data_IF_600038084412
#
_entry.id   IF_600038084412
#
_cell.length_a   1.000
_cell.length_b   1.000
_cell.length_c   1.000
_cell.angle_alpha   90.00
_cell.angle_beta   90.00
_cell.angle_gamma   90.00
#
_symmetry.space_group_name_H-M   'P 1'
#
loop_
_entity.id
_entity.type
_entity.pdbx_description
1 polymer ?
#
# COMPACT_ATOMS: atom_id res chain seq x y z
N UNK A 1 -1.45 -37.77 37.86
CA UNK A 1 -1.84 -38.02 36.66
C UNK A 1 -1.21 -36.61 36.02
N UNK A 2 -0.80 -35.78 36.41
CA UNK A 2 1.55 -36.07 35.70
C UNK A 2 1.26 -36.26 34.85
N UNK A 3 1.99 -35.11 34.16
CA UNK A 3 2.53 -34.60 32.78
C UNK A 3 3.19 -33.22 33.19
N UNK A 4 4.55 -32.92 33.62
CA UNK A 4 5.53 -32.26 33.37
C UNK A 4 6.30 -32.13 32.00
N UNK A 5 6.51 -31.72 31.71
CA UNK A 5 8.13 -32.08 30.58
C UNK A 5 8.98 -30.73 30.50
N UNK A 6 10.13 -31.30 31.15
CA UNK A 6 11.14 -30.26 31.36
C UNK A 6 12.66 -31.11 30.96
N UNK A 7 12.94 -30.61 29.82
CA UNK A 7 15.04 -30.56 29.64
C UNK A 7 15.04 -31.11 28.38
N UNK A 8 16.40 -30.10 27.24
CA UNK A 8 17.55 -30.56 27.85
C UNK A 8 17.92 -30.21 26.13
N UNK A 9 19.22 -28.99 26.32
CA UNK A 9 20.46 -28.91 25.71
C UNK A 9 20.93 -29.96 24.91
N UNK A 10 21.89 -29.34 23.98
CA UNK A 10 23.29 -28.46 24.06
C UNK A 10 23.83 -28.34 22.72
N UNK A 11 24.26 -26.81 22.72
CA UNK A 11 26.23 -26.58 22.78
C UNK A 11 26.69 -25.33 22.54
N UNK A 12 27.49 -24.44 23.05
CA UNK A 12 28.80 -24.68 23.40
C UNK A 12 29.29 -23.99 24.34
N UNK A 13 30.73 -24.75 24.46
CA UNK A 13 31.57 -24.73 25.56
C UNK A 13 32.54 -23.94 25.46
N UNK A 14 32.97 -23.16 26.27
CA UNK A 14 34.37 -23.17 26.98
C UNK A 14 35.32 -22.04 25.73
N UNK A 15 36.16 -20.44 26.35
CA UNK A 15 36.93 -20.32 27.06
C UNK A 15 37.12 -19.19 28.06
N UNK A 16 37.58 -19.96 28.95
CA UNK A 16 38.34 -19.31 30.11
C UNK A 16 37.90 -17.71 30.63
N UNK A 17 37.72 -18.17 32.04
CA UNK A 17 37.84 -17.10 32.74
C UNK A 17 39.38 -17.26 34.00
N UNK A 18 39.92 -16.32 34.06
CA UNK A 18 40.42 -16.29 35.65
C UNK A 18 39.75 -14.55 36.14
N UNK A 19 39.29 -14.82 37.70
CA UNK A 19 39.06 -14.09 38.63
C UNK A 19 40.47 -13.11 39.05
N UNK A 20 40.52 -12.74 40.26
CA UNK A 20 39.49 -11.32 40.14
C UNK A 20 41.24 -10.58 40.94
N UNK A 21 40.96 -9.04 40.50
CA UNK A 21 41.46 -7.77 42.00
C UNK A 21 41.24 -6.23 40.83
N UNK A 22 40.34 -5.33 41.43
CA UNK A 22 41.40 -4.10 41.63
C UNK A 22 41.11 -3.08 40.53
N UNK A 23 39.99 -2.42 39.75
CA UNK A 23 39.94 -0.74 39.84
C UNK A 23 38.67 -0.38 39.42
N UNK A 24 38.27 0.77 39.97
CA UNK A 24 37.50 1.43 39.65
C UNK A 24 36.11 1.94 37.45
N UNK A 25 34.86 2.24 37.76
CA UNK A 25 34.84 2.30 36.74
C UNK A 25 34.39 4.16 37.03
N UNK A 26 34.58 5.08 35.85
CA UNK A 26 34.40 6.57 35.94
C UNK A 26 32.79 6.99 35.29
N UNK A 27 32.22 7.79 36.55
CA UNK A 27 31.01 8.11 36.44
C UNK A 27 30.51 8.71 35.14
N UNK A 28 29.13 8.58 35.16
CA UNK A 28 27.84 9.75 34.69
C UNK A 28 28.85 10.95 33.74
N UNK A 29 27.72 11.20 32.79
CA UNK A 29 27.05 12.48 32.73
C UNK A 29 25.36 12.31 31.83
N UNK A 30 24.52 12.96 32.69
CA UNK A 30 23.31 13.08 32.60
C UNK A 30 23.30 13.92 31.35
N UNK A 31 22.37 13.84 30.38
CA UNK A 31 21.90 14.64 30.02
C UNK A 31 20.66 14.88 29.52
N UNK A 32 19.48 15.65 29.91
CA UNK A 32 18.26 15.54 30.00
C UNK A 32 18.03 17.00 29.15
N UNK A 33 17.49 17.27 28.22
CA UNK A 33 16.71 18.42 27.41
C UNK A 33 15.48 18.10 26.63
N UNK A 34 14.56 18.09 26.78
CA UNK A 34 13.31 18.36 25.98
C UNK A 34 13.67 19.57 24.88
N UNK A 35 13.46 19.86 23.88
CA UNK A 35 12.74 20.64 23.12
C UNK A 35 12.24 20.32 21.71
N UNK A 36 11.35 20.77 21.98
CA UNK A 36 10.69 20.89 20.07
C UNK A 36 11.25 21.84 19.25
N UNK A 37 12.06 21.02 17.93
CA UNK A 37 12.32 22.49 16.78
C UNK A 37 12.36 21.43 15.99
N UNK A 38 11.54 21.68 14.74
CA UNK A 38 10.80 21.15 13.03
C UNK A 38 11.23 20.85 12.26
N UNK A 39 10.50 20.04 11.67
CA UNK A 39 11.16 19.47 10.33
C UNK A 39 11.38 20.34 9.40
N UNK A 40 13.10 19.87 8.56
CA UNK A 40 13.79 20.84 8.31
C UNK A 40 12.59 21.30 6.77
N UNK A 41 13.01 22.92 6.69
CA UNK A 41 12.08 23.30 5.10
C UNK A 41 12.88 22.83 4.10
N UNK A 42 11.54 21.65 3.69
CA UNK A 42 12.53 21.23 2.12
C UNK A 42 12.42 22.73 1.24
N UNK A 43 13.98 22.95 1.68
CA UNK A 43 14.23 23.43 -0.55
C UNK A 43 14.81 22.32 -1.41
N UNK A 44 14.89 21.22 -0.75
CA UNK A 44 15.43 20.23 -2.44
C UNK A 44 14.06 19.75 -2.91
N UNK A 45 12.86 19.98 -2.20
CA UNK A 45 11.85 19.14 -2.99
C UNK A 45 11.46 20.18 -4.65
N UNK A 46 10.99 21.41 -4.58
CA UNK A 46 10.72 22.33 -5.62
C UNK A 46 11.12 21.67 -6.74
N UNK A 47 12.69 21.45 -7.39
CA UNK A 47 13.51 21.41 -8.68
C UNK A 47 13.17 19.69 -9.01
N UNK A 48 12.87 18.59 -8.32
CA UNK A 48 12.64 17.65 -8.39
C UNK A 48 11.07 17.12 -9.22
N UNK A 49 10.22 18.07 -8.42
CA UNK A 49 8.92 17.71 -9.02
C UNK A 49 8.78 18.48 -10.46
N UNK A 50 9.66 19.65 -10.28
CA UNK A 50 9.60 20.84 -11.86
C UNK A 50 10.19 19.81 -13.04
N UNK A 51 11.49 19.03 -12.53
CA UNK A 51 12.23 18.18 -13.16
C UNK A 51 11.64 17.26 -13.80
N UNK A 52 10.68 16.37 -13.17
CA UNK A 52 9.41 15.33 -13.36
C UNK A 52 8.19 15.88 -14.51
N UNK A 53 8.05 17.22 -14.10
CA UNK A 53 7.11 17.79 -15.25
C UNK A 53 7.51 18.13 -16.64
N UNK A 54 8.68 18.66 -16.57
CA UNK A 54 9.48 19.27 -17.59
C UNK A 54 9.27 17.81 -18.70
N UNK A 55 9.79 16.20 -17.62
CA UNK A 55 10.01 15.61 -18.53
C UNK A 55 8.47 14.73 -19.26
N UNK A 56 7.92 15.23 -18.36
CA UNK A 56 6.02 14.52 -18.86
C UNK A 56 5.42 15.43 -19.57
N UNK A 57 6.34 17.43 -19.34
CA UNK A 57 5.68 17.66 -20.88
C UNK A 57 6.54 18.49 -21.54
N UNK A 58 7.55 18.08 -22.51
CA UNK A 58 8.32 18.85 -23.05
C UNK A 58 8.16 19.81 -24.15
N UNK A 59 7.06 20.51 -24.22
CA UNK A 59 6.60 20.82 -25.51
C UNK A 59 6.16 22.40 -24.97
N UNK A 60 5.85 22.05 -23.51
CA UNK A 60 5.53 23.42 -22.28
C UNK A 60 6.31 23.91 -22.17
N UNK A 61 5.94 25.81 -21.88
CA UNK A 61 6.88 26.49 -21.50
C UNK A 61 7.34 26.40 -19.57
N UNK A 62 8.96 26.48 -19.47
CA UNK A 62 9.26 26.11 -18.16
C UNK A 62 8.85 27.18 -17.22
N UNK A 63 8.34 28.50 -17.60
CA UNK A 63 8.18 29.35 -16.82
C UNK A 63 6.84 29.15 -16.10
N UNK A 64 5.67 28.35 -17.45
CA UNK A 64 4.11 27.75 -16.61
C UNK A 64 3.82 26.78 -16.08
N UNK A 65 5.14 25.66 -16.10
CA UNK A 65 5.42 24.69 -15.43
C UNK A 65 5.70 24.82 -14.10
N UNK A 66 6.22 26.43 -13.83
CA UNK A 66 6.66 26.60 -12.38
C UNK A 66 5.63 27.09 -11.73
N UNK A 67 4.91 27.86 -12.64
CA UNK A 67 4.05 28.98 -12.26
C UNK A 67 3.16 27.61 -11.47
N UNK A 68 2.31 26.73 -12.12
CA UNK A 68 1.12 25.69 -12.15
C UNK A 68 1.54 25.24 -11.36
N UNK A 69 2.94 24.32 -11.14
CA UNK A 69 3.37 23.47 -9.53
C UNK A 69 3.51 24.69 -8.38
N UNK A 70 3.14 25.62 -8.32
CA UNK A 70 3.28 26.92 -7.18
C UNK A 70 1.83 27.40 -6.56
N UNK A 71 1.29 27.23 -8.07
CA UNK A 71 -0.46 27.46 -7.90
C UNK A 71 -1.18 26.53 -7.18
N UNK A 72 -0.52 24.93 -7.38
CA UNK A 72 -0.86 23.88 -7.35
C UNK A 72 -0.63 23.33 -5.90
N UNK A 73 0.38 24.21 -5.44
CA UNK A 73 0.85 23.96 -3.52
C UNK A 73 1.71 22.94 -3.36
N UNK A 74 2.88 22.86 -4.58
CA UNK A 74 3.78 21.56 -4.97
C UNK A 74 3.05 20.03 -5.07
N UNK A 75 1.50 19.79 -5.20
CA UNK A 75 1.03 18.67 -5.54
C UNK A 75 1.14 18.16 -6.85
N UNK A 76 2.00 17.17 -7.10
CA UNK A 76 1.98 16.92 -8.79
C UNK A 76 0.95 16.45 -9.18
N UNK A 77 -0.10 15.48 -8.49
CA UNK A 77 -0.95 15.00 -9.49
C UNK A 77 -1.91 16.08 -9.97
N UNK A 78 -2.45 17.01 -8.68
CA UNK A 78 -3.03 18.31 -9.60
C UNK A 78 -2.11 19.34 -10.44
N UNK A 79 -0.88 19.70 -10.36
CA UNK A 79 0.14 20.03 -11.10
C UNK A 79 -0.42 19.22 -12.82
N UNK A 80 -0.37 17.94 -12.58
CA UNK A 80 -0.22 17.27 -14.25
C UNK A 80 -1.52 17.28 -14.37
N UNK A 81 -2.85 17.41 -14.01
CA UNK A 81 -4.31 17.42 -14.15
C UNK A 81 -4.51 18.42 -14.81
N UNK A 82 -3.94 19.85 -14.36
CA UNK A 82 -4.13 21.19 -14.67
C UNK A 82 -3.06 21.45 -16.28
N UNK A 83 -2.20 20.69 -16.37
CA UNK A 83 -0.84 21.06 -17.23
C UNK A 83 -1.60 20.17 -18.54
N UNK A 84 -2.69 18.82 -18.49
CA UNK A 84 -2.80 18.11 -19.28
C UNK A 84 -4.35 19.17 -19.75
N UNK A 85 -5.09 19.71 -18.59
CA UNK A 85 -6.97 20.63 -19.52
C UNK A 85 -5.52 21.67 -19.67
N UNK A 86 -4.89 22.46 -19.56
CA UNK A 86 -4.04 23.79 -20.52
C UNK A 86 -3.47 23.10 -21.85
N UNK A 87 -3.13 21.97 -21.90
CA UNK A 87 -2.61 21.10 -23.14
C UNK A 87 -3.93 20.82 -24.04
N UNK A 88 -4.82 20.12 -23.67
CA UNK A 88 -6.18 19.81 -24.54
C UNK A 88 -6.54 21.52 -24.94
N UNK A 89 -6.70 22.30 -23.46
CA UNK A 89 -7.31 23.69 -24.08
C UNK A 89 -6.41 24.31 -25.28
N UNK A 90 -4.98 24.34 -24.96
CA UNK A 90 -4.37 24.75 -26.26
C UNK A 90 -4.18 23.83 -27.92
N UNK A 91 -4.73 22.65 -27.52
CA UNK A 91 -5.28 22.14 -28.54
C UNK A 91 -6.22 22.30 -29.37
N UNK A 92 -7.08 22.72 -28.47
CA UNK A 92 -8.67 23.34 -28.76
C UNK A 92 -8.99 24.89 -29.49
N UNK A 93 -7.15 25.36 -28.92
CA UNK A 93 -7.66 27.07 -28.76
C UNK A 93 -7.44 27.54 -30.24
N UNK A 94 -6.86 26.58 -30.91
CA UNK A 94 -6.34 26.91 -33.00
C UNK A 94 -7.47 27.10 -33.29
N UNK A 95 -9.14 26.69 -32.65
CA UNK A 95 -10.51 26.66 -32.99
C UNK A 95 -11.19 27.75 -32.60
N UNK A 96 -11.58 28.64 -33.22
CA UNK A 96 -12.08 30.43 -32.41
C UNK A 96 -13.53 29.66 -31.59
N UNK A 97 -14.01 30.65 -30.61
CA UNK A 97 -15.05 30.61 -30.06
C UNK A 97 -16.06 30.98 -30.64
N UNK A 98 -17.42 29.60 -30.45
CA UNK A 98 -18.81 30.69 -30.47
C UNK A 98 -19.43 29.90 -29.25
N UNK A 99 -20.36 31.04 -28.52
CA UNK A 99 -20.94 30.85 -27.17
C UNK A 99 -21.87 29.99 -26.90
N UNK A 100 -22.15 29.30 -25.76
CA UNK A 100 -23.03 28.34 -25.44
C UNK A 100 -24.34 28.66 -25.96
N UNK A 101 -25.52 27.62 -25.40
CA UNK A 101 -26.62 27.56 -25.01
C UNK A 101 -26.99 25.86 -24.33
N UNK A 102 -27.52 26.37 -23.14
CA UNK A 102 -28.11 24.78 -22.58
C UNK A 102 -29.61 25.06 -22.66
N UNK A 103 -29.37 23.32 -23.24
CA UNK A 103 -31.21 22.81 -22.74
C UNK A 103 -30.89 21.53 -22.14
N UNK A 104 -31.79 21.18 -20.76
CA UNK A 104 -32.11 19.90 -20.26
C UNK A 104 -33.37 19.97 -21.05
N UNK A 105 -33.86 18.40 -21.34
CA UNK A 105 -35.24 17.95 -21.59
C UNK A 105 -34.89 16.88 -21.41
N UNK A 106 -35.47 15.73 -20.32
CA UNK A 106 -35.92 14.44 -20.23
C UNK A 106 -37.10 14.28 -21.58
N UNK A 107 -37.10 13.35 -22.16
CA UNK A 107 -38.54 12.74 -22.04
C UNK A 107 -38.49 10.72 -22.36
N UNK A 108 -38.64 10.36 -21.51
CA UNK A 108 -39.76 8.36 -21.95
C UNK A 108 -40.44 8.98 -23.45
N UNK A 109 -40.04 7.81 -24.77
CA UNK A 109 -41.21 6.81 -24.64
C UNK A 109 -40.47 5.21 -25.54
N UNK A 110 -40.60 4.33 -24.33
CA UNK A 110 -39.97 2.93 -25.02
C UNK A 110 -41.28 2.75 -25.46
N UNK A 111 -41.44 2.55 -27.31
CA UNK A 111 -42.78 1.45 -27.26
C UNK A 111 -42.53 1.08 -28.64
N UNK A 112 -42.42 -0.16 -29.42
CA UNK A 112 -42.05 -0.99 -30.40
C UNK A 112 -41.96 -0.54 -31.42
N UNK A 113 -41.20 -1.63 -32.30
CA UNK A 113 -41.46 -2.41 -32.98
C UNK A 113 -40.22 -3.18 -33.31
N UNK A 114 -40.16 -4.42 -32.94
CA UNK A 114 -39.05 -5.52 -33.64
C UNK A 114 -39.34 -6.00 -35.03
N UNK A 115 -38.94 -5.73 -35.53
CA UNK A 115 -38.74 -5.91 -37.30
C UNK A 115 -37.51 -6.65 -37.12
N UNK A 116 -37.49 -8.04 -37.29
CA UNK A 116 -36.13 -8.77 -37.71
C UNK A 116 -36.40 -8.89 -39.01
N UNK A 117 -35.15 -8.92 -39.21
CA UNK A 117 -34.81 -9.40 -41.02
C UNK A 117 -33.94 -8.73 -41.84
N UNK A 118 -33.00 -9.12 -42.21
CA UNK A 118 -31.99 -8.91 -43.31
C UNK A 118 -31.01 -8.43 -43.57
N UNK A 119 -29.83 -8.02 -42.86
CA UNK A 119 -28.38 -7.75 -43.17
C UNK A 119 -27.93 -9.47 -42.58
N UNK A 120 -27.89 -10.46 -42.90
CA UNK A 120 -27.12 -11.85 -43.11
C UNK A 120 -27.13 -12.34 -44.27
N UNK A 121 -26.31 -11.83 -45.53
CA UNK A 121 -25.79 -12.06 -46.91
C UNK A 121 -24.25 -11.36 -46.87
N UNK A 122 -23.72 -11.65 -46.30
CA UNK A 122 -21.77 -12.29 -46.30
C UNK A 122 -20.64 -12.89 -45.88
N UNK A 123 -21.26 -13.41 -44.49
CA UNK A 123 -20.77 -14.45 -43.94
C UNK A 123 -20.28 -15.39 -44.01
N UNK A 124 -21.13 -16.04 -44.86
CA UNK A 124 -21.13 -17.70 -45.33
C UNK A 124 -20.15 -17.81 -46.85
N UNK A 125 -19.42 -16.79 -46.94
CA UNK A 125 -18.42 -17.53 -48.08
C UNK A 125 -16.60 -17.00 -47.42
N UNK A 126 -16.51 -16.66 -46.40
CA UNK A 126 -15.43 -16.81 -45.79
C UNK A 126 -15.12 -18.11 -45.37
N UNK A 127 -15.16 -19.34 -45.65
CA UNK A 127 -14.68 -20.34 -44.99
C UNK A 127 -14.01 -21.27 -45.97
N UNK A 128 -13.85 -21.01 -47.17
CA UNK A 128 -12.56 -21.43 -47.99
C UNK A 128 -11.78 -20.70 -48.59
N UNK A 129 -11.60 -19.87 -47.34
CA UNK A 129 -10.09 -19.15 -48.22
C UNK A 129 -8.94 -19.59 -47.87
N UNK A 130 -7.56 -19.52 -48.86
CA UNK A 130 -6.49 -20.45 -48.14
C UNK A 130 -5.72 -20.03 -46.98
N UNK A 131 -5.54 -21.00 -46.31
CA UNK A 131 -4.78 -21.16 -45.26
C UNK A 131 -3.30 -20.94 -45.08
N UNK A 132 -2.61 -21.56 -45.76
CA UNK A 132 -0.98 -21.75 -46.18
C UNK A 132 -0.63 -21.05 -47.53
N UNK A 133 0.70 -20.02 -47.52
CA UNK A 133 0.85 -19.48 -48.76
C UNK A 133 1.26 -20.75 -49.80
N UNK A 134 1.37 -21.66 -49.87
CA UNK A 134 1.63 -23.07 -50.67
C UNK A 134 -0.01 -22.60 -51.31
N UNK A 135 -0.85 -22.82 -50.94
CA UNK A 135 -2.55 -22.72 -51.41
C UNK A 135 -2.88 -21.59 -51.80
N UNK A 136 -2.41 -20.57 -51.28
CA UNK A 136 -2.66 -19.35 -52.20
C UNK A 136 -1.46 -19.38 -53.65
N UNK A 137 -0.28 -19.88 -53.59
CA UNK A 137 0.26 -19.41 -54.81
C UNK A 137 -0.76 -20.58 -55.75
N UNK A 138 -0.93 -21.67 -55.55
CA UNK A 138 -1.97 -22.81 -56.30
C UNK A 138 -3.12 -22.20 -57.27
N UNK A 139 -3.92 -21.67 -55.95
CA UNK A 139 -5.16 -20.46 -56.24
C UNK A 139 -4.51 -19.57 -57.11
N UNK A 140 -3.50 -18.92 -56.95
CA UNK A 140 -3.16 -17.84 -58.12
C UNK A 140 -2.66 -18.04 -59.60
N UNK A 141 -1.99 -19.41 -59.21
CA UNK A 141 -1.58 -20.23 -60.60
C UNK A 141 -2.82 -20.94 -60.95
N UNK A 142 -3.45 -21.30 -60.69
CA UNK A 142 -4.97 -22.06 -61.25
C UNK A 142 -5.81 -21.19 -61.53
N UNK A 143 -6.39 -19.96 -61.24
CA UNK A 143 -6.54 -18.37 -61.76
C UNK A 143 -6.07 -17.61 -63.32
N UNK A 144 -5.34 -18.24 -63.12
CA UNK A 144 -4.27 -17.87 -64.28
C UNK A 144 -3.66 -18.21 -65.44
N UNK A 145 -3.86 -19.55 -65.03
CA UNK A 145 -3.76 -20.85 -65.97
C UNK A 145 -5.42 -20.88 -66.37
N UNK A 146 -6.34 -20.30 -66.31
CA UNK A 146 -7.69 -20.31 -66.84
C UNK A 146 -8.15 -19.64 -67.27
N UNK A 147 -7.20 -18.50 -67.58
CA UNK A 147 -7.40 -16.91 -68.04
C UNK A 147 -7.37 -17.09 -69.90
N UNK A 148 -8.80 -16.93 -70.45
CA UNK A 148 -8.53 -16.62 -72.14
C UNK A 148 -7.75 -15.81 -72.32
N UNK A 149 -7.26 -14.61 -71.67
CA UNK A 149 -6.19 -13.35 -72.58
C UNK A 149 -5.67 -12.73 -71.68
N UNK A 150 -4.39 -12.08 -71.46
CA UNK A 150 -3.73 -11.69 -70.82
C UNK A 150 -4.10 -10.46 -69.85
N UNK A 151 -5.40 -10.18 -70.40
CA UNK A 151 -6.07 -8.76 -69.30
C UNK A 151 -7.14 -9.60 -68.38
N UNK A 152 -7.64 -10.58 -68.84
CA UNK A 152 -8.45 -11.69 -68.27
C UNK A 152 -7.40 -12.17 -67.14
N UNK A 153 -6.24 -12.55 -67.17
CA UNK A 153 -4.91 -13.41 -66.57
C UNK A 153 -4.79 -12.43 -65.38
N UNK A 154 -4.49 -10.51 -65.61
CA UNK A 154 -4.24 -9.28 -65.05
C UNK A 154 -5.46 -9.39 -63.93
N UNK A 155 -6.50 -9.15 -64.40
CA UNK A 155 -8.24 -8.88 -63.48
C UNK A 155 -7.92 -9.83 -62.50
N UNK A 156 -7.42 -11.58 -62.91
CA UNK A 156 -7.88 -13.13 -62.00
C UNK A 156 -6.91 -12.47 -60.72
N UNK A 157 -5.19 -12.38 -61.28
CA UNK A 157 -4.24 -11.91 -60.75
C UNK A 157 -4.56 -11.02 -59.50
N UNK A 158 -5.32 -9.78 -60.17
CA UNK A 158 -5.69 -8.79 -58.81
C UNK A 158 -6.62 -9.11 -58.01
N UNK A 159 -7.86 -9.92 -58.46
CA UNK A 159 -8.76 -10.48 -57.36
C UNK A 159 -8.33 -11.10 -56.47
N UNK A 160 -7.54 -12.18 -56.58
CA UNK A 160 -6.66 -13.43 -55.74
C UNK A 160 -5.44 -12.39 -54.77
N UNK A 161 -4.99 -11.53 -55.14
CA UNK A 161 -3.82 -10.87 -54.53
C UNK A 161 -5.01 -9.45 -53.39
N UNK A 162 -6.21 -9.70 -54.18
CA UNK A 162 -6.90 -8.10 -52.78
C UNK A 162 -7.52 -9.48 -52.36
N UNK A 163 -7.93 -10.66 -52.13
CA UNK A 163 -8.31 -11.46 -51.35
C UNK A 163 -6.86 -11.87 -50.32
N UNK A 164 -5.78 -12.48 -50.59
CA UNK A 164 -4.67 -11.99 -49.97
C UNK A 164 -4.82 -11.34 -48.81
N UNK A 165 -4.75 -9.87 -49.43
CA UNK A 165 -4.77 -8.87 -48.64
C UNK A 165 -6.08 -8.62 -47.33
N UNK A 166 -6.89 -9.14 -47.68
CA UNK A 166 -8.20 -9.02 -46.83
C UNK A 166 -7.98 -10.24 -45.96
N UNK A 167 -7.84 -11.41 -46.57
CA UNK A 167 -7.07 -12.62 -45.47
C UNK A 167 -6.01 -12.16 -44.26
N UNK A 168 -4.59 -11.48 -44.82
CA UNK A 168 -3.90 -11.36 -44.11
C UNK A 168 -4.60 -9.87 -42.93
N UNK A 169 -5.09 -9.06 -43.85
CA UNK A 169 -5.42 -7.94 -43.00
C UNK A 169 -6.48 -8.43 -41.40
N UNK A 170 -7.30 -9.57 -41.85
CA UNK A 170 -8.11 -10.28 -41.13
C UNK A 170 -7.54 -11.06 -39.94
N UNK A 171 -6.40 -11.35 -40.28
CA UNK A 171 -5.74 -12.40 -39.55
C UNK A 171 -4.98 -11.59 -38.19
N UNK A 172 -4.28 -10.47 -39.30
CA UNK A 172 -3.44 -9.42 -38.27
C UNK A 172 -4.54 -8.98 -37.12
N UNK A 173 -5.28 -8.72 -37.55
CA UNK A 173 -6.89 -8.15 -36.91
C UNK A 173 -6.86 -8.83 -35.61
N UNK A 174 -7.47 -9.97 -35.79
CA UNK A 174 -7.95 -11.60 -35.13
C UNK A 174 -6.56 -11.39 -34.26
N UNK A 175 -5.64 -11.79 -34.63
CA UNK A 175 -4.39 -12.27 -33.67
C UNK A 175 -4.30 -11.11 -32.60
N UNK A 176 -4.12 -9.50 -33.31
CA UNK A 176 -3.97 -8.40 -32.38
C UNK A 176 -5.33 -8.43 -31.63
N UNK A 177 -6.57 -8.78 -31.30
CA UNK A 177 -7.60 -9.13 -30.87
C UNK A 177 -7.56 -9.93 -29.93
N UNK A 178 -6.99 -11.73 -29.89
CA UNK A 178 -6.49 -12.34 -29.32
C UNK A 178 -5.61 -12.08 -27.90
N UNK A 179 -4.22 -11.19 -29.04
CA UNK A 179 -3.20 -11.15 -28.20
C UNK A 179 -3.95 -10.33 -26.62
N UNK A 180 -4.29 -9.01 -27.06
CA UNK A 180 -5.17 -8.27 -26.07
C UNK A 180 -6.07 -8.92 -24.89
N UNK A 181 -6.72 -9.55 -25.59
CA UNK A 181 -8.07 -10.57 -24.92
C UNK A 181 -6.75 -11.33 -23.92
N UNK A 182 -6.10 -11.90 -24.22
CA UNK A 182 -5.18 -12.89 -23.60
C UNK A 182 -4.84 -11.75 -22.01
N UNK A 183 -3.67 -10.65 -22.71
CA UNK A 183 -2.94 -9.87 -21.54
C UNK A 183 -3.92 -8.74 -20.83
N UNK A 184 -5.45 -8.89 -21.04
CA UNK A 184 -6.31 -8.16 -20.20
C UNK A 184 -6.97 -9.15 -19.11
N UNK A 185 -7.41 -10.74 -19.69
CA UNK A 185 -7.36 -11.65 -18.73
C UNK A 185 -6.15 -11.74 -17.32
N UNK A 186 -5.03 -11.98 -18.07
CA UNK A 186 -3.50 -11.66 -17.50
C UNK A 186 -3.68 -11.20 -16.26
N UNK A 187 -4.23 -9.56 -16.49
CA UNK A 187 -4.29 -8.14 -15.94
C UNK A 187 -4.95 -8.55 -14.78
N UNK A 188 -5.87 -8.77 -15.48
CA UNK A 188 -7.52 -9.05 -14.41
C UNK A 188 -7.23 -9.72 -13.10
N UNK A 189 -6.46 -11.30 -13.73
CA UNK A 189 -5.98 -12.63 -12.73
C UNK A 189 -5.12 -11.42 -11.42
N UNK A 190 -4.09 -10.79 -12.18
CA UNK A 190 -3.35 -10.13 -11.32
C UNK A 190 -3.62 -8.94 -10.06
N UNK A 191 -4.67 -8.75 -10.67
CA UNK A 191 -5.44 -7.37 -9.83
C UNK A 191 -6.44 -8.26 -8.93
N UNK A 192 -6.98 -9.39 -9.05
CA UNK A 192 -7.35 -10.17 -8.00
C UNK A 192 -6.39 -10.31 -7.06
N UNK A 193 -5.44 -11.19 -7.63
CA UNK A 193 -4.29 -11.53 -6.56
C UNK A 193 -4.26 -10.81 -5.83
N UNK A 194 -4.18 -9.27 -6.29
CA UNK A 194 -3.28 -7.94 -5.43
C UNK A 194 -4.28 -7.62 -4.80
N UNK A 195 -5.77 -7.78 -4.76
CA UNK A 195 -6.63 -7.34 -4.12
C UNK A 195 -6.97 -7.89 -2.72
N UNK A 196 -6.66 -9.72 -2.98
CA UNK A 196 -6.79 -9.96 -2.05
C UNK A 196 -5.41 -10.42 -1.09
N UNK A 197 -5.07 -10.08 -1.63
CA UNK A 197 -3.30 -10.10 -0.09
C UNK A 197 -3.43 -8.53 -0.06
N UNK A 198 -4.02 -7.31 -0.81
CA UNK A 198 -4.23 -6.17 -0.08
C UNK A 198 -5.35 -6.21 1.73
N UNK A 199 -6.38 -7.70 1.44
CA UNK A 199 -7.00 -7.55 2.13
C UNK A 199 -6.27 -8.23 3.27
N UNK A 200 -5.42 -9.45 3.18
CA UNK A 200 -5.11 -9.94 4.27
C UNK A 200 -4.07 -8.95 4.44
N UNK A 201 -3.42 -8.42 4.35
CA UNK A 201 -2.71 -7.36 4.87
C UNK A 201 -3.51 -5.72 5.38
N UNK A 202 -4.37 -5.91 5.13
CA UNK A 202 -5.55 -5.36 5.72
C UNK A 202 -5.69 -5.61 7.30
N UNK A 203 -6.37 -6.93 7.14
CA UNK A 203 -6.86 -7.61 8.35
C UNK A 203 -5.65 -8.15 9.30
N UNK A 204 -4.04 -8.15 9.04
CA UNK A 204 -3.06 -8.37 9.57
C UNK A 204 -2.43 -7.06 10.78
N UNK A 205 -2.81 -6.17 9.53
CA UNK A 205 -2.80 -4.76 10.46
C UNK A 205 -3.36 -4.00 11.32
N UNK A 206 -4.92 -4.27 11.47
CA UNK A 206 -6.01 -4.81 12.06
C UNK A 206 -5.40 -5.44 13.46
N UNK A 207 -5.31 -6.74 13.31
CA UNK A 207 -4.78 -7.69 14.06
C UNK A 207 -3.64 -6.98 15.02
N UNK A 208 -2.62 -6.58 14.47
CA UNK A 208 -1.60 -5.55 15.10
C UNK A 208 -1.87 -4.76 15.97
N UNK A 209 -2.44 -3.71 15.06
CA UNK A 209 -3.02 -2.45 16.10
C UNK A 209 -3.87 -3.04 17.72
N UNK A 210 -4.71 -4.20 17.23
CA UNK A 210 -5.41 -4.49 18.30
C UNK A 210 -4.30 -4.80 19.74
N UNK A 211 -3.39 -5.63 19.51
CA UNK A 211 -2.00 -5.92 20.43
C UNK A 211 -1.50 -5.13 20.67
N UNK A 212 -1.38 -4.16 19.66
CA UNK A 212 -0.09 -2.89 20.36
C UNK A 212 -0.84 -2.59 21.78
N UNK A 213 -2.29 -1.99 21.51
CA UNK A 213 -3.30 -1.35 22.33
C UNK A 213 -3.68 -1.99 23.25
N UNK A 214 -3.93 -3.49 23.44
CA UNK A 214 -3.46 -4.49 24.71
C UNK A 214 -2.24 -4.66 25.44
N UNK A 215 -1.26 -4.30 24.69
CA UNK A 215 0.32 -4.23 25.46
C UNK A 215 0.40 -2.87 25.87
N UNK A 216 0.06 -1.88 25.31
CA UNK A 216 -0.25 -0.30 25.99
C UNK A 216 -1.07 -0.11 27.22
N UNK A 217 -2.08 -0.84 26.96
CA UNK A 217 -2.97 -1.15 28.07
C UNK A 217 -2.53 -2.07 29.52
N UNK A 218 -2.03 -2.84 29.57
CA UNK A 218 -1.14 -4.00 30.18
C UNK A 218 -0.12 -3.01 31.00
N UNK A 219 0.69 -2.50 30.07
CA UNK A 219 1.82 -1.60 30.28
C UNK A 219 1.20 -0.63 31.77
N UNK A 220 0.31 0.18 31.20
CA UNK A 220 -0.50 0.96 32.31
C UNK A 220 -1.06 0.40 33.69
N UNK A 221 -1.83 -0.38 33.47
CA UNK A 221 -1.85 -1.58 34.80
C UNK A 221 -0.82 -1.94 35.47
N UNK A 222 0.75 -1.93 35.08
CA UNK A 222 2.04 -2.29 35.61
C UNK A 222 2.20 -1.51 36.28
N UNK A 223 1.77 0.24 35.72
CA UNK A 223 2.73 1.23 36.00
C UNK A 223 2.16 1.51 37.37
N UNK A 224 0.49 1.59 37.57
CA UNK A 224 -0.34 1.19 38.42
C UNK A 224 -0.17 0.56 39.38
N UNK A 225 0.18 -0.38 39.48
CA UNK A 225 0.54 -1.95 40.62
C UNK A 225 1.85 -1.76 41.13
N UNK A 226 2.54 -0.71 40.18
CA UNK A 226 4.54 -0.81 40.44
C UNK A 226 3.66 0.69 41.98
N UNK A 227 3.21 1.45 41.12
CA UNK A 227 2.81 2.67 42.41
C UNK A 227 2.20 2.22 43.89
N UNK A 228 1.51 1.41 43.42
CA UNK A 228 0.54 1.13 45.12
C UNK A 228 1.60 0.15 45.76
N UNK A 229 2.28 -0.81 45.18
CA UNK A 229 3.31 -1.60 45.67
C UNK A 229 4.40 -0.70 46.65
N UNK A 230 4.57 0.65 45.81
CA UNK A 230 6.00 1.12 46.26
C UNK A 230 5.55 2.26 47.94
N UNK A 231 3.80 2.15 47.51
CA UNK A 231 2.81 2.92 48.75
C UNK A 231 2.89 1.94 49.79
N UNK A 232 2.89 0.69 49.21
CA UNK A 232 2.82 -0.27 50.45
C UNK A 232 4.11 -0.17 51.37
N UNK A 233 4.82 -0.65 50.31
CA UNK A 233 6.48 -0.57 50.80
C UNK A 233 6.45 0.75 52.24
N UNK A 234 6.41 2.24 51.68
CA UNK A 234 6.68 2.97 52.53
C UNK A 234 5.71 2.80 54.17
N UNK A 235 4.45 2.73 53.81
CA UNK A 235 3.75 2.34 54.59
C UNK A 235 4.22 0.81 55.78
N UNK A 236 4.34 0.36 54.91
CA UNK A 236 5.52 -0.99 55.99
C UNK A 236 6.68 -0.53 56.33
N UNK A 237 7.56 0.09 55.91
CA UNK A 237 8.59 1.05 56.74
C UNK A 237 8.23 1.89 57.75
N UNK A 238 7.26 2.90 57.34
CA UNK A 238 6.80 3.91 58.67
C UNK A 238 6.53 3.36 59.92
N UNK A 239 5.50 1.76 59.71
CA UNK A 239 5.32 0.97 60.64
C UNK A 239 6.17 0.47 61.58
N UNK A 240 7.22 0.00 60.86
CA UNK A 240 8.01 -0.47 60.99
C UNK A 240 9.02 0.43 62.16
N UNK A 241 9.04 1.34 61.91
CA UNK A 241 9.75 2.72 62.53
C UNK A 241 9.08 3.19 63.84
N UNK A 242 8.07 3.32 63.46
CA UNK A 242 6.95 3.26 64.64
C UNK A 242 7.07 2.01 65.95
N UNK A 243 6.87 0.88 65.54
CA UNK A 243 7.59 -0.17 66.53
C UNK A 243 8.19 -0.36 66.76
N UNK A 244 9.42 -0.29 66.08
CA UNK A 244 10.67 0.26 66.83
C UNK A 244 10.91 1.28 67.89
N UNK A 245 10.39 2.36 67.61
CA UNK A 245 10.43 3.56 68.79
C UNK A 245 9.31 3.62 69.65
N UNK A 246 8.04 2.72 69.42
CA UNK A 246 7.09 2.63 71.02
C UNK A 246 8.05 1.04 71.35
N UNK A 247 8.82 0.32 70.71
CA UNK A 247 10.04 -0.76 71.84
C UNK A 247 10.65 -0.25 72.70
N UNK A 248 11.07 1.25 72.20
CA UNK A 248 12.39 1.61 72.63
C UNK A 248 11.75 2.34 73.99
N UNK A 249 10.88 3.18 73.80
CA UNK A 249 9.66 4.16 75.05
C UNK A 249 9.73 2.91 76.24
N UNK A 250 9.18 2.07 75.64
CA UNK A 250 8.63 1.24 76.11
C UNK A 250 9.77 0.18 77.14
N UNK A 251 10.80 0.16 76.72
CA UNK A 251 12.00 -0.55 77.61
C UNK A 251 12.99 0.83 78.55
N UNK A 252 12.72 1.74 78.31
CA UNK A 252 12.65 2.68 78.50
C UNK A 252 12.09 3.49 80.13
N UNK A 253 10.89 3.21 80.02
CA UNK A 253 9.45 3.36 81.02
C UNK A 253 9.84 1.89 82.37
N UNK A 254 10.05 0.89 81.38
CA UNK A 254 10.60 -0.53 82.45
C UNK A 254 11.98 0.18 83.08
N UNK A 255 12.72 0.85 82.38
CA UNK A 255 13.92 0.71 83.29
C UNK A 255 13.83 1.77 84.09
N UNK A 256 13.53 2.90 83.83
CA UNK A 256 12.97 4.01 84.86
C UNK A 256 11.89 3.73 86.10
N UNK A 257 11.52 2.97 85.92
CA UNK A 257 10.92 2.01 87.23
C UNK A 257 11.31 1.72 87.59
N UNK A 258 11.93 1.93 89.05
CA UNK A 258 13.10 1.64 89.74
C UNK A 258 11.73 2.05 91.35
N UNK A 259 10.72 1.13 90.72
CA UNK A 259 9.91 1.44 92.21
C UNK A 259 10.22 -0.08 92.93
N UNK A 260 11.24 -0.31 94.09
CA UNK A 260 11.03 -1.43 94.85
C UNK A 260 9.79 -2.19 95.11
N UNK A 261 9.56 -3.27 95.43
CA UNK A 261 8.13 -3.79 95.32
C UNK A 261 6.92 -3.38 96.02
N UNK A 262 6.24 -2.91 95.81
CA UNK A 262 4.91 -3.00 96.30
C UNK A 262 3.36 -3.72 95.34
N UNK A 263 3.26 -4.30 95.15
CA UNK A 263 2.54 -5.23 94.83
C UNK A 263 1.39 -5.58 96.39
N UNK A 264 0.36 -4.61 96.17
CA UNK A 264 -0.34 -5.29 97.38
C UNK A 264 -0.90 -6.71 97.11
N UNK A 265 -0.83 -7.64 98.08
CA UNK A 265 -0.83 -8.97 98.18
C UNK A 265 -2.33 -8.69 98.78
N UNK A 266 -3.49 -9.42 98.69
CA UNK A 266 -4.88 -9.98 98.65
C UNK A 266 -5.73 -8.31 98.98
N UNK A 267 -6.74 -8.30 98.56
CA UNK A 267 -8.05 -7.57 98.63
C UNK A 267 -9.21 -8.75 98.10
N UNK A 268 -9.50 -9.31 98.93
CA UNK A 268 -11.09 -10.42 97.96
C UNK A 268 -12.23 -9.61 97.56
#
# INVERSE_FOLDING_TARGET
>A
MSAIVCGKRSFFEDLQSPSPTSASPPVAKKIRCSAHFSPPRSVVAPTFFIDQLRAAFPEMENELIEKTLEECGYDLDSAIKRLNELRIGYVHGNLNPVPETHSNVNNVAASNVGEEVLLSEDASKQNNLPKDGAEWVELFLREMNGATSIDDARSRAARVLESLERSISARVSAEATENIQKENIMLKEQIEVLLRENSILKRAVAIQHERQKEYDDKNEEVQQLKQMVAQYQEQLRNLEVNNYALTMHLRHAQQGSSMPGRFHPDVF
#
